data_IF_561059707049
#
_entry.id   IF_561059707049
#
_cell.length_a   1.000
_cell.length_b   1.000
_cell.length_c   1.000
_cell.angle_alpha   90.00
_cell.angle_beta   90.00
_cell.angle_gamma   90.00
#
_symmetry.space_group_name_H-M   'P 1'
#
loop_
_entity.id
_entity.type
_entity.pdbx_description
1 polymer ?
#
# COMPACT_ATOMS: atom_id res chain seq x y z
N UNK A 1 -14.27 63.64 -10.45
CA UNK A 1 -13.19 62.78 -11.30
C UNK A 1 -12.50 61.82 -10.03
N UNK A 2 -13.44 60.24 -10.84
CA UNK A 2 -13.00 59.29 -9.77
C UNK A 2 -11.45 58.57 -10.31
N UNK A 3 -10.62 58.22 -9.16
CA UNK A 3 -9.19 57.27 -9.41
C UNK A 3 -9.97 55.73 -9.75
N UNK A 4 -9.82 55.35 -11.02
CA UNK A 4 -10.17 53.86 -11.41
C UNK A 4 -8.29 53.00 -10.81
N UNK A 5 -8.96 52.21 -9.22
CA UNK A 5 -8.15 51.03 -9.40
C UNK A 5 -7.79 50.34 -10.22
N UNK A 6 -6.33 50.65 -10.93
CA UNK A 6 -6.29 48.90 -11.24
C UNK A 6 -5.95 47.81 -10.40
N UNK A 7 -6.51 46.50 -10.07
CA UNK A 7 -6.12 45.81 -9.57
C UNK A 7 -5.95 44.59 -10.26
N UNK A 8 -4.21 44.56 -10.21
CA UNK A 8 -3.33 43.70 -10.62
C UNK A 8 -4.26 41.91 -10.44
N UNK A 9 -4.43 41.04 -11.00
CA UNK A 9 -4.45 39.99 -10.56
C UNK A 9 -3.53 38.83 -10.63
N UNK A 10 -2.92 38.63 -9.53
CA UNK A 10 -1.76 37.85 -9.24
C UNK A 10 -2.29 36.37 -9.38
N UNK A 11 -2.30 35.65 -11.02
CA UNK A 11 -2.65 34.62 -11.40
C UNK A 11 -1.47 33.77 -10.66
N UNK A 12 -1.43 33.28 -9.21
CA UNK A 12 -0.80 31.79 -8.54
C UNK A 12 -0.55 31.05 -9.74
N UNK A 13 0.49 30.44 -10.27
CA UNK A 13 0.75 29.46 -11.44
C UNK A 13 0.87 28.51 -10.08
N UNK A 14 0.10 27.47 -9.64
CA UNK A 14 0.31 26.60 -9.17
C UNK A 14 0.62 25.27 -9.76
N UNK A 15 1.58 25.05 -10.40
CA UNK A 15 2.69 24.05 -11.28
C UNK A 15 2.33 22.44 -10.42
N UNK A 16 1.42 22.34 -10.46
CA UNK A 16 1.10 21.04 -10.25
C UNK A 16 2.03 20.02 -11.11
N UNK A 17 3.24 19.85 -9.86
CA UNK A 17 3.99 19.10 -10.71
C UNK A 17 3.43 17.87 -10.93
N UNK A 18 3.37 17.20 -11.83
CA UNK A 18 2.70 15.87 -11.74
C UNK A 18 2.93 14.87 -11.09
N UNK A 19 2.20 14.45 -10.17
CA UNK A 19 2.63 13.36 -9.18
C UNK A 19 3.35 12.35 -10.05
N UNK A 20 4.66 12.08 -9.77
CA UNK A 20 5.53 11.07 -9.92
C UNK A 20 5.36 10.30 -11.36
N UNK A 21 5.81 11.12 -13.08
CA UNK A 21 5.98 10.01 -14.02
C UNK A 21 7.27 8.58 -13.07
N UNK A 22 5.65 7.78 -12.78
CA UNK A 22 6.11 6.85 -12.50
C UNK A 22 7.20 6.25 -14.08
N UNK A 23 8.53 5.63 -13.13
CA UNK A 23 9.50 4.92 -14.50
C UNK A 23 9.00 3.85 -14.75
N UNK A 24 8.02 3.68 -15.60
CA UNK A 24 7.00 2.30 -16.15
C UNK A 24 7.79 2.27 -17.41
N UNK A 25 8.43 1.10 -17.27
CA UNK A 25 8.78 0.24 -18.99
C UNK A 25 8.41 0.87 -19.66
N UNK A 26 8.43 1.76 -20.97
CA UNK A 26 7.25 1.91 -21.94
C UNK A 26 7.65 0.31 -22.68
N UNK A 27 6.37 -0.43 -22.57
CA UNK A 27 5.69 -1.59 -23.54
C UNK A 27 6.34 -1.53 -24.85
N UNK A 28 7.10 -2.90 -24.86
CA UNK A 28 7.60 -3.14 -26.05
C UNK A 28 6.84 -3.90 -26.90
N UNK A 29 5.18 -4.33 -26.73
CA UNK A 29 4.11 -4.60 -27.34
C UNK A 29 2.79 -4.41 -26.17
N UNK A 30 1.80 -2.92 -27.22
CA UNK A 30 0.69 -2.68 -26.50
C UNK A 30 -0.02 -3.97 -25.95
N UNK A 31 -0.84 -3.93 -24.48
CA UNK A 31 -1.65 -5.25 -24.27
C UNK A 31 -2.81 -4.81 -24.73
N UNK A 32 -3.36 -5.99 -25.61
CA UNK A 32 -4.85 -6.08 -26.21
C UNK A 32 -6.23 -6.21 -25.45
N UNK A 33 -6.08 -6.03 -24.34
CA UNK A 33 -6.76 -6.73 -23.02
C UNK A 33 -6.31 -5.46 -21.91
N UNK A 34 -7.91 -5.45 -21.13
CA UNK A 34 -7.26 -4.47 -19.92
C UNK A 34 -7.83 -5.36 -18.98
N UNK A 35 -6.89 -5.31 -17.65
CA UNK A 35 -7.55 -5.92 -16.51
C UNK A 35 -9.15 -5.44 -15.75
N UNK A 36 -10.03 -6.08 -15.66
CA UNK A 36 -10.89 -5.61 -15.16
C UNK A 36 -11.28 -5.97 -13.77
N UNK A 37 -10.69 -5.13 -13.01
CA UNK A 37 -11.21 -5.39 -11.40
C UNK A 37 -12.42 -5.39 -10.98
N UNK A 38 -12.96 -6.35 -10.22
CA UNK A 38 -14.26 -6.23 -9.81
C UNK A 38 -14.31 -5.93 -8.61
N UNK A 39 -15.60 -5.41 -8.15
CA UNK A 39 -15.88 -4.82 -6.72
C UNK A 39 -17.28 -5.48 -6.13
N UNK A 40 -17.01 -5.72 -4.65
CA UNK A 40 -18.17 -6.28 -3.94
C UNK A 40 -19.52 -6.18 -4.68
N UNK A 41 -20.04 -5.04 -5.10
CA UNK A 41 -21.57 -4.53 -5.58
C UNK A 41 -21.79 -4.84 -6.44
N UNK A 42 -20.62 -5.64 -7.58
CA UNK A 42 -20.92 -6.50 -9.01
C UNK A 42 -21.10 -8.05 -8.54
N UNK A 43 -20.67 -8.78 -7.29
CA UNK A 43 -20.60 -9.96 -6.90
C UNK A 43 -21.25 -10.31 -6.02
N UNK A 44 -22.08 -9.51 -5.37
CA UNK A 44 -22.76 -9.86 -4.15
C UNK A 44 -23.51 -10.55 -4.01
N UNK A 45 -23.60 -11.93 -3.03
CA UNK A 45 -24.69 -13.36 -2.99
C UNK A 45 -23.90 -14.54 -3.88
N UNK A 46 -23.06 -13.87 -4.82
CA UNK A 46 -22.45 -14.97 -5.32
C UNK A 46 -21.43 -15.77 -4.38
N UNK A 47 -21.07 -16.99 -4.88
CA UNK A 47 -19.79 -18.14 -4.38
C UNK A 47 -18.31 -17.18 -3.92
N UNK A 48 -18.23 -16.63 -5.10
CA UNK A 48 -16.64 -16.05 -4.96
C UNK A 48 -16.91 -15.08 -4.06
N UNK A 49 -17.96 -13.94 -4.41
CA UNK A 49 -18.24 -12.89 -3.04
C UNK A 49 -18.23 -13.48 -1.93
N UNK A 50 -18.83 -14.16 -1.63
CA UNK A 50 -18.71 -15.10 0.32
C UNK A 50 -17.52 -15.53 0.84
N UNK A 51 -16.88 -15.83 -0.42
CA UNK A 51 -15.56 -16.39 -0.33
C UNK A 51 -14.10 -15.49 0.20
N UNK A 52 -14.59 -14.24 -0.65
CA UNK A 52 -13.60 -13.04 -0.26
C UNK A 52 -14.34 -12.32 0.77
N UNK A 53 -15.47 -12.53 1.18
CA UNK A 53 -16.02 -12.18 1.76
C UNK A 53 -15.43 -12.45 3.50
N UNK A 54 -15.32 -13.80 3.33
CA UNK A 54 -15.15 -15.19 4.41
C UNK A 54 -13.24 -14.63 5.24
N UNK A 55 -12.92 -14.91 3.41
CA UNK A 55 -11.14 -14.33 3.73
C UNK A 55 -10.79 -13.10 4.44
N UNK A 56 -11.85 -12.31 3.97
CA UNK A 56 -11.55 -10.65 4.54
C UNK A 56 -11.76 -10.67 6.13
N UNK A 57 -13.11 -11.47 6.38
CA UNK A 57 -13.35 -11.07 8.20
C UNK A 57 -12.98 -12.14 8.78
N UNK A 58 -12.37 -13.13 8.40
CA UNK A 58 -12.61 -14.88 9.28
C UNK A 58 -10.81 -14.78 9.41
N UNK A 59 -9.99 -14.16 8.37
CA UNK A 59 -8.84 -14.51 8.01
C UNK A 59 -7.89 -13.46 8.19
N UNK A 60 -8.32 -12.42 7.25
CA UNK A 60 -7.29 -10.87 7.27
C UNK A 60 -7.61 -10.24 8.77
N UNK A 61 -8.68 -10.14 8.87
CA UNK A 61 -9.13 -8.95 9.66
C UNK A 61 -8.89 -9.50 11.25
N UNK A 62 -8.53 -10.96 11.41
CA UNK A 62 -8.01 -11.42 13.11
C UNK A 62 -6.60 -11.61 13.19
N UNK A 63 -6.37 -11.35 12.13
CA UNK A 63 -4.54 -11.46 12.24
C UNK A 63 -3.75 -10.44 13.33
N UNK A 64 -2.94 -11.34 13.90
CA UNK A 64 -1.75 -10.59 15.02
C UNK A 64 -1.05 -9.66 13.95
N UNK A 65 -1.37 -8.46 13.54
CA UNK A 65 -0.05 -8.30 12.41
C UNK A 65 1.34 -7.47 12.81
N UNK A 66 1.03 -7.35 14.47
CA UNK A 66 2.45 -6.94 14.96
C UNK A 66 2.96 -8.23 15.32
N UNK A 67 2.56 -9.45 16.38
CA UNK A 67 3.54 -10.29 16.80
C UNK A 67 4.03 -11.05 15.28
N UNK A 68 3.61 -11.41 14.30
CA UNK A 68 3.45 -11.75 13.51
C UNK A 68 3.95 -12.02 12.30
N UNK A 69 4.21 -10.40 12.23
CA UNK A 69 4.56 -9.67 10.82
C UNK A 69 5.74 -8.82 11.58
N UNK A 70 5.11 -7.21 11.92
CA UNK A 70 5.57 -6.19 12.10
C UNK A 70 6.55 -6.09 13.15
N UNK A 71 6.32 -6.95 14.21
CA UNK A 71 7.71 -6.56 15.23
C UNK A 71 9.43 -6.96 14.80
N UNK A 72 9.17 -7.70 13.53
CA UNK A 72 10.27 -8.36 12.61
C UNK A 72 10.90 -7.51 12.05
N UNK A 73 10.37 -6.21 11.88
CA UNK A 73 10.48 -4.91 10.92
C UNK A 73 11.27 -4.52 12.30
N UNK A 74 10.45 -3.77 13.08
CA UNK A 74 11.41 -2.72 14.57
C UNK A 74 12.48 -3.58 15.39
N UNK A 75 12.41 -4.89 16.04
CA UNK A 75 12.98 -5.61 16.36
C UNK A 75 13.45 -6.49 15.59
N UNK A 76 14.49 -6.01 14.57
CA UNK A 76 15.02 -6.39 13.42
C UNK A 76 16.28 -8.00 14.53
N UNK A 77 16.05 -9.12 13.65
CA UNK A 77 17.12 -9.92 13.83
C UNK A 77 18.68 -10.40 12.95
N UNK A 78 19.74 -10.88 13.61
CA UNK A 78 20.84 -10.91 12.83
C UNK A 78 20.81 -11.73 11.72
N UNK A 79 21.78 -11.47 10.81
CA UNK A 79 21.80 -12.62 9.46
C UNK A 79 22.86 -13.77 9.95
N UNK A 80 22.02 -14.62 10.55
CA UNK A 80 23.42 -16.01 11.06
C UNK A 80 22.16 -16.74 11.88
N UNK A 81 22.11 -18.08 11.35
CA UNK A 81 21.78 -19.68 11.79
C UNK A 81 19.80 -20.32 11.19
N UNK A 82 20.07 -19.73 9.71
CA UNK A 82 18.62 -20.18 8.89
C UNK A 82 17.25 -20.56 9.40
N UNK A 83 16.99 -20.31 10.49
CA UNK A 83 15.58 -20.54 10.83
C UNK A 83 15.24 -18.83 10.65
N UNK A 84 13.96 -18.79 10.05
CA UNK A 84 13.36 -17.48 9.11
C UNK A 84 13.53 -16.91 8.54
N UNK A 85 14.00 -17.29 7.27
CA UNK A 85 14.34 -16.61 6.17
C UNK A 85 13.18 -15.73 5.19
N UNK A 86 12.08 -16.36 5.69
CA UNK A 86 10.41 -15.35 4.61
C UNK A 86 9.69 -15.29 6.33
N UNK A 87 9.11 -14.09 6.55
CA UNK A 87 7.86 -13.91 7.19
C UNK A 87 6.97 -13.21 6.09
N UNK A 88 7.14 -12.88 4.70
CA UNK A 88 5.29 -12.75 4.00
C UNK A 88 5.05 -11.36 4.29
N UNK A 89 5.23 -10.33 4.96
CA UNK A 89 4.66 -9.16 5.00
C UNK A 89 4.33 -8.69 3.69
N UNK A 90 4.83 -8.67 2.59
CA UNK A 90 4.76 -8.28 1.49
C UNK A 90 2.91 -8.11 0.77
N UNK A 91 2.82 -9.71 1.08
CA UNK A 91 1.77 -10.19 0.71
C UNK A 91 0.66 -10.43 1.58
N UNK A 92 0.55 -9.89 2.59
CA UNK A 92 -0.31 -9.65 3.86
C UNK A 92 -0.68 -7.83 3.25
N UNK A 93 0.12 -7.33 3.20
CA UNK A 93 -0.22 -6.05 2.54
C UNK A 93 -0.86 -5.81 1.63
N UNK A 94 -0.07 -6.78 0.08
CA UNK A 94 -0.65 -6.63 -1.02
C UNK A 94 -2.21 -7.37 -0.94
N UNK A 95 -2.27 -8.69 -0.24
CA UNK A 95 -3.47 -8.97 0.24
C UNK A 95 -4.70 -7.81 0.35
N UNK A 96 -4.32 -7.49 1.62
CA UNK A 96 -4.94 -5.82 2.14
C UNK A 96 -5.35 -5.14 1.25
N UNK A 97 -4.62 -4.80 0.64
CA UNK A 97 -4.71 -3.71 -0.33
C UNK A 97 -6.06 -4.20 -1.28
N UNK A 98 -5.96 -5.28 -2.41
CA UNK A 98 -6.56 -5.91 -2.60
C UNK A 98 -8.19 -6.26 -1.91
N UNK A 99 -8.03 -6.38 -0.89
CA UNK A 99 -9.51 -6.62 0.05
C UNK A 99 -10.39 -4.91 0.23
N UNK A 100 -9.39 -4.19 0.42
CA UNK A 100 -9.93 -2.65 0.67
C UNK A 100 -10.47 -1.85 -0.51
N UNK A 101 -10.18 -2.43 -1.73
CA UNK A 101 -9.89 -2.24 -3.09
C UNK A 101 -12.08 -2.92 -3.52
N UNK A 102 -11.82 -4.49 -3.18
CA UNK A 102 -12.80 -5.14 -3.53
C UNK A 102 -13.68 -4.73 -2.77
N UNK A 103 -14.12 -4.86 -1.12
CA UNK A 103 -14.67 -4.22 -0.09
C UNK A 103 -15.55 -2.89 0.01
N UNK A 104 -14.48 -2.09 -0.51
CA UNK A 104 -14.86 -0.65 -0.06
C UNK A 104 -15.00 -0.28 1.56
N UNK A 105 -15.00 -1.71 2.93
CA UNK A 105 -14.32 -1.34 3.61
C UNK A 105 -13.61 -0.31 4.67
N UNK A 106 -13.79 0.81 5.04
CA UNK A 106 -13.06 2.18 5.57
C UNK A 106 -12.24 0.98 6.93
N UNK A 107 -12.68 0.24 7.47
CA UNK A 107 -11.43 -0.61 8.21
C UNK A 107 -10.62 -1.46 7.92
N UNK A 108 -10.68 -2.54 6.28
CA UNK A 108 -10.01 -3.23 5.71
C UNK A 108 -8.91 -2.12 5.24
N UNK A 109 -9.02 -1.23 4.80
CA UNK A 109 -8.14 0.33 4.37
C UNK A 109 -7.47 0.76 5.22
N UNK A 110 -7.62 1.08 6.52
CA UNK A 110 -7.10 1.68 7.55
C UNK A 110 -6.49 0.04 8.49
N UNK A 111 -6.23 -1.08 7.96
CA UNK A 111 -5.80 -2.18 8.64
C UNK A 111 -4.65 -2.16 7.32
N UNK A 112 -4.66 -2.10 6.45
CA UNK A 112 -4.62 -2.28 5.39
C UNK A 112 -2.80 -1.04 5.21
N UNK A 113 -3.51 0.23 5.78
CA UNK A 113 -2.44 1.38 5.78
C UNK A 113 -1.42 1.56 7.03
N UNK A 114 -2.33 0.46 8.27
CA UNK A 114 -1.14 0.40 9.36
C UNK A 114 0.03 -0.26 9.23
N UNK A 115 0.02 -1.51 8.43
CA UNK A 115 0.98 -2.28 7.76
C UNK A 115 1.96 -1.19 7.06
N UNK A 116 1.53 -0.68 5.77
CA UNK A 116 2.03 0.41 5.38
C UNK A 116 2.98 1.46 6.16
N UNK A 117 2.01 1.88 7.04
CA UNK A 117 2.75 3.38 8.21
C UNK A 117 4.13 2.47 8.82
N UNK A 118 3.82 1.58 9.56
CA UNK A 118 4.84 0.57 10.59
C UNK A 118 6.14 -0.05 9.50
N UNK A 119 6.13 -0.40 8.13
CA UNK A 119 7.39 -0.32 7.38
C UNK A 119 7.67 0.82 7.09
N UNK A 120 7.04 1.98 6.63
CA UNK A 120 7.77 3.15 5.99
C UNK A 120 8.51 3.59 7.43
N UNK A 121 8.02 3.37 8.73
CA UNK A 121 8.52 3.85 10.31
C UNK A 121 9.62 3.15 10.62
N UNK A 122 9.78 1.81 9.89
CA UNK A 122 10.86 1.36 9.92
C UNK A 122 12.09 1.20 9.50
N UNK A 123 12.10 1.94 8.12
CA UNK A 123 12.85 1.88 6.91
C UNK A 123 13.85 2.62 7.44
N UNK A 124 15.11 2.55 6.47
CA UNK A 124 16.28 3.19 7.61
C UNK A 124 16.78 4.38 6.74
N UNK A 125 17.75 5.19 6.77
CA UNK A 125 17.86 6.81 5.95
C UNK A 125 18.47 6.43 5.06
N UNK A 126 19.40 4.81 4.44
CA UNK A 126 19.40 5.00 3.13
C UNK A 126 18.58 4.21 2.29
N UNK A 127 17.39 3.89 2.49
CA UNK A 127 16.26 3.22 1.98
C UNK A 127 16.16 1.77 2.23
N UNK A 128 16.63 1.02 3.41
CA UNK A 128 16.76 -0.05 3.71
C UNK A 128 15.90 -0.82 4.08
N UNK A 129 14.84 -1.60 4.24
CA UNK A 129 13.43 -2.16 4.50
C UNK A 129 13.41 -3.44 4.57
N UNK A 130 13.88 -4.09 5.58
CA UNK A 130 14.22 -5.18 6.13
C UNK A 130 13.62 -5.75 7.50
N UNK A 131 13.85 -7.09 7.45
CA UNK A 131 13.68 -7.79 8.63
C UNK A 131 15.23 -7.77 9.40
N UNK A 132 16.65 -7.44 8.74
CA UNK A 132 18.00 -8.57 9.43
C UNK A 132 18.66 -7.08 10.30
N UNK A 133 19.37 -7.30 10.30
CA UNK A 133 19.76 -6.02 11.30
C UNK A 133 21.23 -6.01 9.61
N UNK A 134 21.13 -4.20 9.70
CA UNK A 134 22.52 -4.00 8.61
C UNK A 134 23.60 -3.91 9.45
N UNK A 135 24.07 -4.80 8.30
CA UNK A 135 25.59 -5.35 8.63
C UNK A 135 27.09 -3.92 8.51
N UNK A 136 27.24 -4.12 9.80
CA UNK A 136 28.26 -2.80 9.45
C UNK A 136 29.49 -2.93 8.63
N UNK A 137 29.71 -1.75 8.02
CA UNK A 137 30.45 -1.66 6.78
C UNK A 137 31.84 -1.86 6.91
#
# INVERSE_FOLDING_TARGET
MRPLLNVAMLVAFTSSLPAGERDVVKPLIQDQLIPASLAHQEMAGGEIDRRIMDLITSNYMVLDLDRDWLDKFRNRTARGDTYNVYYGVGKVLDAGSLFAQYAGDPKVAQRTQYIMDQLRASRDPDGYLGFWNVEPN
#
